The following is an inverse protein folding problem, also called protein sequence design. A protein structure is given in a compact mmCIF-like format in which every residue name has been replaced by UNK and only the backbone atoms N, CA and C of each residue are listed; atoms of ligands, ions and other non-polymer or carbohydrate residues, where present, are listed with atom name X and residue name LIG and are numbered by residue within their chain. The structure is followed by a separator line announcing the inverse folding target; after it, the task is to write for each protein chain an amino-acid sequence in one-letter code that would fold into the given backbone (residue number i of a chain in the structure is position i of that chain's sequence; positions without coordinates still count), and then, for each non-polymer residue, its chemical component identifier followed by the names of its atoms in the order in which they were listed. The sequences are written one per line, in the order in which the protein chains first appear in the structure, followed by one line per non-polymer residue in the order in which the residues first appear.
data_IF_820108663519
#
_entry.id   IF_820108663519
#
_cell.length_a   1.000
_cell.length_b   1.000
_cell.length_c   1.000
_cell.angle_alpha   90.00
_cell.angle_beta   90.00
_cell.angle_gamma   90.00
#
_symmetry.space_group_name_H-M   'P 1'
#
loop_
_entity.id
_entity.type
_entity.pdbx_description
1 polymer ?
#
# COMPACT_ATOMS: atom_id res chain seq x y z
N UNK A 1 -1.19 -10.42 -30.07
CA UNK A 1 -1.09 -10.42 -28.85
C UNK A 1 -2.33 -11.50 -28.51
N UNK A 2 -2.19 -12.58 -27.50
CA UNK A 2 -3.43 -13.51 -26.86
C UNK A 2 -4.12 -12.16 -26.52
N UNK A 3 -5.72 -12.31 -26.60
CA UNK A 3 -7.00 -12.00 -26.17
C UNK A 3 -6.94 -12.00 -24.45
N UNK A 4 -6.19 -12.94 -23.97
CA UNK A 4 -6.07 -12.58 -22.57
C UNK A 4 -4.85 -12.47 -22.21
N UNK A 5 -4.38 -12.20 -22.95
CA UNK A 5 -3.07 -11.03 -22.22
C UNK A 5 -3.23 -9.42 -22.74
N UNK A 6 -4.29 -9.06 -23.17
CA UNK A 6 -4.80 -7.78 -23.76
C UNK A 6 -5.21 -7.58 -22.29
N UNK A 7 -6.25 -8.36 -21.85
CA UNK A 7 -7.78 -8.28 -20.24
C UNK A 7 -6.26 -7.94 -19.50
N UNK A 8 -5.28 -8.83 -19.43
CA UNK A 8 -3.96 -8.60 -18.36
C UNK A 8 -3.65 -7.39 -18.39
N UNK A 9 -2.71 -6.75 -19.60
CA UNK A 9 -2.47 -5.82 -19.68
C UNK A 9 -3.42 -3.85 -19.24
N UNK A 10 -4.71 -4.26 -19.26
CA UNK A 10 -5.82 -3.42 -18.93
C UNK A 10 -6.05 -3.63 -17.38
N UNK A 11 -6.26 -4.65 -16.61
CA UNK A 11 -6.13 -4.91 -15.41
C UNK A 11 -5.06 -3.96 -14.67
N UNK A 12 -3.77 -4.77 -15.06
CA UNK A 12 -2.81 -3.80 -14.43
C UNK A 12 -2.39 -2.52 -14.76
N UNK A 13 -3.58 -1.77 -16.13
CA UNK A 13 -3.25 -0.76 -15.79
C UNK A 13 -4.23 0.04 -14.72
N UNK A 14 -5.52 -0.59 -14.88
CA UNK A 14 -6.51 -0.53 -13.68
C UNK A 14 -5.72 -0.47 -12.14
N UNK A 15 -4.96 -1.65 -11.95
CA UNK A 15 -4.12 -1.77 -10.77
C UNK A 15 -3.02 -0.69 -10.42
N UNK A 16 -2.36 -0.22 -11.20
CA UNK A 16 -1.37 1.14 -10.75
C UNK A 16 -2.53 1.91 -10.68
N UNK A 17 -3.74 2.62 -11.15
CA UNK A 17 -4.81 4.16 -10.60
C UNK A 17 -5.11 3.36 -8.95
N UNK A 18 -5.47 2.25 -8.92
CA UNK A 18 -5.99 2.12 -7.83
C UNK A 18 -5.03 2.29 -6.51
N UNK A 19 -3.44 1.85 -7.59
CA UNK A 19 -1.96 1.94 -5.93
C UNK A 19 -2.21 3.65 -6.27
N UNK A 20 -2.15 3.98 -7.10
CA UNK A 20 -2.09 5.85 -6.66
C UNK A 20 -3.10 6.49 -6.00
N UNK A 21 -3.99 6.05 -6.09
CA UNK A 21 -5.38 6.47 -5.20
C UNK A 21 -5.09 6.30 -3.89
N UNK A 22 -5.03 4.89 -3.75
CA UNK A 22 -4.47 5.20 -2.25
C UNK A 22 -3.80 5.76 -1.81
N UNK A 23 -2.18 5.86 -2.54
CA UNK A 23 -1.35 6.72 -1.69
C UNK A 23 -1.61 8.17 -1.87
N UNK A 24 -2.39 8.62 -2.82
CA UNK A 24 -3.20 10.01 -2.54
C UNK A 24 -3.50 10.23 -2.10
N UNK A 25 -4.89 9.55 -1.44
CA UNK A 25 -6.01 10.14 -0.39
C UNK A 25 -5.13 9.46 0.86
N UNK A 26 -4.57 8.57 1.34
CA UNK A 26 -3.88 8.48 2.26
C UNK A 26 -3.06 9.69 2.95
N UNK A 27 -1.93 10.15 1.82
CA UNK A 27 -1.52 11.70 1.93
C UNK A 27 -2.09 12.31 2.08
N UNK A 28 -3.32 13.04 1.34
CA UNK A 28 -4.06 14.09 1.37
C UNK A 28 -4.87 14.17 3.07
N UNK A 29 -5.47 12.51 3.38
CA UNK A 29 -5.83 12.37 4.69
C UNK A 29 -4.77 12.59 5.42
N UNK A 30 -3.76 12.56 5.89
CA UNK A 30 -2.42 13.03 6.72
C UNK A 30 -1.89 14.13 6.45
N UNK A 31 -2.14 15.30 5.44
CA UNK A 31 -2.14 16.57 5.70
C UNK A 31 -3.22 17.19 6.27
N UNK A 32 -4.74 16.89 5.80
CA UNK A 32 -5.68 17.28 6.42
C UNK A 32 -5.65 17.28 8.15
N UNK A 33 -4.95 16.05 8.64
CA UNK A 33 -4.97 15.32 10.19
C UNK A 33 -6.48 15.18 11.13
N UNK A 34 -6.50 15.13 12.03
CA UNK A 34 -7.31 14.45 12.51
C UNK A 34 -9.13 15.14 12.44
N UNK A 35 -10.06 14.56 12.06
CA UNK A 35 -11.44 15.37 11.99
C UNK A 35 -11.98 14.30 11.31
N UNK A 36 -13.45 14.57 10.98
CA UNK A 36 -14.49 13.52 10.01
C UNK A 36 -13.88 13.26 8.60
N UNK A 37 -13.30 14.42 8.07
CA UNK A 37 -12.64 14.75 6.43
C UNK A 37 -12.08 13.83 6.48
N UNK A 38 -10.79 13.55 7.34
CA UNK A 38 -9.71 12.92 6.82
C UNK A 38 -10.22 11.16 7.16
N UNK A 39 -11.13 11.34 7.86
CA UNK A 39 -11.44 9.64 8.45
C UNK A 39 -12.31 9.33 6.70
N UNK A 40 -13.44 9.85 6.03
CA UNK A 40 -14.23 9.92 4.98
C UNK A 40 -12.97 9.34 4.24
N UNK A 41 -11.71 10.22 3.61
CA UNK A 41 -11.09 10.33 2.55
C UNK A 41 -10.14 8.80 3.09
N UNK A 42 -9.65 8.72 4.49
CA UNK A 42 -9.01 7.11 4.69
C UNK A 42 -10.10 5.95 4.20
N UNK A 43 -11.19 5.94 4.18
CA UNK A 43 -12.43 5.06 4.23
C UNK A 43 -12.43 4.76 2.49
N UNK A 44 -12.28 5.58 1.76
CA UNK A 44 -12.39 5.80 0.41
C UNK A 44 -10.75 4.54 0.07
N UNK A 45 -9.76 5.31 0.38
CA UNK A 45 -8.10 4.51 0.43
C UNK A 45 -8.30 3.53 0.93
N UNK A 46 -9.11 3.22 1.68
CA UNK A 46 -9.61 1.32 2.15
C UNK A 46 -10.20 0.96 1.39
N UNK A 47 -11.41 1.75 0.35
CA UNK A 47 -12.10 0.61 -0.71
C UNK A 47 -10.79 0.69 -2.05
N UNK A 48 -10.14 1.41 -2.41
CA UNK A 48 -9.03 1.53 -3.41
C UNK A 48 -8.25 -0.04 -2.81
N UNK A 49 -7.71 -0.28 -1.49
CA UNK A 49 -7.19 -1.35 -1.70
C UNK A 49 -7.91 -2.33 -1.31
N UNK A 50 -8.87 -2.65 -1.53
CA UNK A 50 -9.72 -3.43 -1.93
C UNK A 50 -9.64 -3.95 -3.28
N UNK A 51 -10.14 -2.95 -4.02
CA UNK A 51 -9.63 -2.50 -5.88
C UNK A 51 -8.51 -3.09 -5.86
N UNK A 52 -7.33 -2.51 -5.52
CA UNK A 52 -6.45 -3.43 -5.59
C UNK A 52 -5.78 -4.78 -5.38
N UNK A 53 -6.30 -5.46 -4.27
CA UNK A 53 -6.69 -6.85 -3.73
C UNK A 53 -7.26 -7.56 -5.20
N UNK A 54 -8.65 -7.47 -5.65
CA UNK A 54 -9.55 -7.74 -6.39
C UNK A 54 -9.07 -7.54 -7.78
N UNK A 55 -8.33 -6.91 -8.50
CA UNK A 55 -7.77 -6.61 -9.65
C UNK A 55 -6.18 -7.50 -9.79
N UNK A 56 -5.98 -7.91 -8.63
CA UNK A 56 -4.18 -8.81 -8.46
C UNK A 56 -4.99 -9.91 -8.76
N UNK A 57 -5.81 -10.44 -7.89
CA UNK A 57 -5.92 -11.51 -8.06
C UNK A 57 -6.76 -12.28 -9.34
N UNK A 58 -7.65 -11.36 -10.13
CA UNK A 58 -8.14 -11.56 -11.34
C UNK A 58 -7.05 -11.63 -12.42
N UNK A 59 -5.70 -11.02 -12.22
CA UNK A 59 -4.52 -11.14 -12.99
C UNK A 59 -4.22 -12.16 -12.74
N UNK A 60 -3.96 -12.63 -12.03
CA UNK A 60 -3.11 -14.47 -11.28
C UNK A 60 -4.21 -15.39 -11.70
N UNK A 61 -5.58 -14.79 -11.77
CA UNK A 61 -6.64 -16.17 -12.17
C UNK A 61 -6.57 -15.94 -13.55
N UNK A 62 -6.05 -15.09 -14.53
CA UNK A 62 -6.09 -14.62 -15.94
C UNK A 62 -4.32 -15.38 -16.51
N UNK A 63 -3.48 -16.07 -15.48
CA UNK A 63 -2.29 -16.51 -15.23
C UNK A 63 -1.30 -15.31 -15.75
N UNK A 64 -1.89 -14.38 -15.23
CA UNK A 64 -0.36 -13.00 -15.34
C UNK A 64 0.00 -12.97 -14.19
N UNK A 65 0.94 -11.64 -14.11
CA UNK A 65 1.24 -11.64 -13.01
C UNK A 65 1.09 -9.26 -12.16
N UNK A 66 0.52 -9.71 -11.45
CA UNK A 66 0.34 -7.88 -10.79
C UNK A 66 2.20 -7.38 -11.05
N UNK A 67 2.11 -6.29 -11.64
CA UNK A 67 2.95 -6.16 -11.49
C UNK A 67 3.86 -4.97 -10.65
N UNK A 68 3.17 -4.84 -9.58
CA UNK A 68 3.46 -3.75 -8.65
C UNK A 68 3.85 -2.23 -8.82
N UNK A 69 3.58 -2.06 -9.73
CA UNK A 69 4.15 -0.77 -9.97
C UNK A 69 2.62 0.42 -9.33
N UNK A 70 3.51 1.53 -9.93
CA UNK A 70 2.06 2.74 -9.29
C UNK A 70 2.10 3.32 -9.93
N UNK A 71 0.82 4.02 -10.45
CA UNK A 71 0.26 5.46 -11.34
C UNK A 71 0.96 6.61 -10.95
N UNK A 72 0.60 7.73 -11.31
CA UNK A 72 0.78 8.84 -10.69
C UNK A 72 -0.13 9.28 -9.74
N UNK A 73 1.10 10.11 -8.52
CA UNK A 73 0.20 10.42 -7.84
C UNK A 73 0.02 12.08 -7.81
N UNK A 74 -0.53 12.47 -7.63
CA UNK A 74 -0.60 14.59 -7.78
C UNK A 74 -1.32 14.83 -6.26
N UNK A 75 -0.69 15.28 -5.57
CA UNK A 75 -0.47 15.49 -4.15
C UNK A 75 -0.65 17.20 -4.18
N UNK A 76 -0.49 17.98 -5.90
CA UNK A 76 -0.36 19.12 -6.03
C UNK A 76 -1.65 20.00 -4.81
N UNK A 77 -1.23 21.34 -4.26
CA UNK A 77 -2.45 21.96 -3.69
C UNK A 77 -2.04 22.73 -2.46
N UNK A 78 -2.46 23.67 -2.35
CA UNK A 78 -2.41 24.49 -1.18
C UNK A 78 -3.28 24.17 0.31
N UNK A 79 -3.95 23.32 -0.26
CA UNK A 79 -4.59 22.80 0.95
C UNK A 79 -5.82 21.83 0.56
N UNK A 80 -6.75 21.69 1.74
CA UNK A 80 -7.79 20.64 1.59
C UNK A 80 -8.64 20.67 0.01
N UNK A 81 -9.56 21.88 0.35
CA UNK A 81 -10.04 21.91 -1.09
C UNK A 81 -9.49 21.70 -2.50
N UNK A 82 -8.34 22.18 -2.77
CA UNK A 82 -7.56 22.00 -3.82
C UNK A 82 -6.90 20.26 -3.91
N UNK A 83 -6.56 19.73 -2.62
CA UNK A 83 -6.58 18.10 -2.59
C UNK A 83 -7.56 17.25 -2.90
N UNK A 84 -8.91 17.86 -2.42
CA UNK A 84 -10.20 17.07 -2.98
C UNK A 84 -10.41 17.25 -4.03
N UNK A 85 -10.07 18.51 -5.37
CA UNK A 85 -9.97 18.75 -6.62
C UNK A 85 -8.77 17.68 -7.23
N UNK A 86 -7.87 17.21 -6.72
CA UNK A 86 -7.17 16.05 -7.49
C UNK A 86 -7.76 14.57 -7.08
N UNK A 87 -8.37 14.24 -6.41
CA UNK A 87 -9.05 13.28 -5.82
C UNK A 87 -9.83 13.16 -6.61
N UNK A 88 -10.94 13.93 -6.86
CA UNK A 88 -12.54 14.13 -8.10
C UNK A 88 -11.52 13.91 -9.29
N UNK A 89 -10.45 14.15 -9.91
CA UNK A 89 -9.58 14.19 -11.05
C UNK A 89 -9.07 12.66 -11.14
N UNK A 90 -8.96 12.40 -10.26
CA UNK A 90 -8.30 10.44 -10.04
C UNK A 90 -9.51 10.07 -10.58
N UNK A 91 -10.50 10.09 -9.76
CA UNK A 91 -11.72 9.47 -9.80
C UNK A 91 -12.43 10.03 -11.38
N UNK A 92 -12.43 10.82 -12.08
CA UNK A 92 -12.80 10.74 -12.97
C UNK A 92 -11.82 10.01 -14.06
N UNK A 93 -10.46 9.93 -14.26
CA UNK A 93 -9.93 9.34 -14.59
C UNK A 93 -10.10 7.80 -14.54
N UNK A 94 -10.14 7.27 -13.50
CA UNK A 94 -10.37 5.68 -13.14
C UNK A 94 -11.92 5.28 -13.96
N UNK A 95 -12.67 6.45 -13.61
CA UNK A 95 -14.40 6.14 -14.16
C UNK A 95 -14.41 6.16 -15.77
N UNK A 96 -13.80 6.68 -16.27
CA UNK A 96 -12.45 6.77 -18.15
C UNK A 96 -12.38 5.56 -18.05
N UNK A 97 -11.57 4.82 -17.34
CA UNK A 97 -10.73 4.03 -17.71
C UNK A 97 -11.28 2.81 -17.42
N UNK A 98 -12.01 2.24 -16.55
CA UNK A 98 -13.09 1.21 -16.48
C UNK A 98 -14.29 1.46 -17.35
N UNK A 99 -14.98 1.92 -17.93
CA UNK A 99 -15.98 2.27 -18.63
C UNK A 99 -15.67 1.99 -19.62
N UNK A 100 -13.71 1.92 -20.60
CA UNK A 100 -13.84 1.75 -21.53
C UNK A 100 -12.72 0.15 -21.66
N UNK A 101 -12.61 -0.27 -20.37
CA UNK A 101 -12.04 -1.42 -20.43
C UNK A 101 -13.32 -2.39 -20.28
N UNK A 102 -14.18 -2.26 -19.64
CA UNK A 102 -15.43 -2.77 -19.55
C UNK A 102 -16.18 -3.40 -20.94
N UNK A 103 -16.05 -2.13 -21.81
CA UNK A 103 -16.55 -2.10 -23.07
C UNK A 103 -15.64 -3.41 -24.04
N UNK A 104 -14.15 -3.17 -23.73
CA UNK A 104 -13.14 -3.96 -24.68
C UNK A 104 -12.92 -5.36 -24.03
N UNK A 105 -13.36 -6.00 -23.24
CA UNK A 105 -13.23 -7.45 -22.48
C UNK A 105 -14.60 -7.74 -22.58
N UNK A 106 -14.47 -9.39 -23.03
CA UNK A 106 -15.34 -9.81 -23.37
C UNK A 106 -16.10 -10.93 -22.33
N UNK A 107 -15.17 -11.69 -21.34
CA UNK A 107 -14.84 -12.42 -20.14
C UNK A 107 -16.11 -11.86 -19.35
N UNK A 108 -17.01 -12.44 -18.75
CA UNK A 108 -18.31 -12.29 -18.43
C UNK A 108 -17.73 -11.50 -16.19
N UNK A 109 -17.04 -12.94 -16.06
CA UNK A 109 -16.77 -12.54 -14.80
C UNK A 109 -15.73 -11.18 -14.70
N UNK A 110 -14.90 -11.18 -15.20
CA UNK A 110 -13.96 -9.93 -15.41
C UNK A 110 -14.45 -8.28 -15.26
N UNK A 111 -15.61 -8.59 -16.58
CA UNK A 111 -17.00 -7.26 -16.93
C UNK A 111 -17.37 -7.24 -15.50
N UNK A 112 -17.96 -8.33 -14.48
CA UNK A 112 -18.70 -8.23 -13.48
C UNK A 112 -17.80 -7.32 -12.25
N UNK A 113 -16.62 -7.80 -11.95
CA UNK A 113 -15.63 -7.15 -10.91
C UNK A 113 -15.36 -5.83 -11.48
N UNK A 114 -15.08 -5.08 -12.78
CA UNK A 114 -15.22 -3.82 -12.72
C UNK A 114 -16.03 -3.00 -13.27
N UNK A 115 -17.45 -3.95 -12.94
CA UNK A 115 -18.40 -3.05 -12.52
C UNK A 115 -19.04 -2.71 -11.17
N UNK A 116 -18.42 -3.57 -10.51
CA UNK A 116 -18.78 -3.78 -9.10
C UNK A 116 -17.75 -2.46 -8.99
N UNK A 117 -16.03 -2.38 -9.25
CA UNK A 117 -15.17 -1.16 -8.89
C UNK A 117 -16.09 0.17 -9.35
N UNK A 118 -16.22 0.54 -10.59
CA UNK A 118 -16.91 1.17 -11.13
C UNK A 118 -17.53 1.37 -10.35
N UNK A 119 -18.60 1.10 -10.17
CA UNK A 119 -20.18 1.84 -9.11
C UNK A 119 -19.26 2.38 -7.85
N UNK A 120 -18.19 1.78 -7.25
CA UNK A 120 -17.62 2.69 -6.24
C UNK A 120 -16.67 3.33 -6.45
N UNK A 121 -15.88 3.76 -7.58
CA UNK A 121 -15.81 5.09 -8.58
C UNK A 121 -16.12 5.93 -8.29
N UNK A 122 -17.50 5.64 -8.93
CA UNK A 122 -18.79 6.54 -9.01
C UNK A 122 -19.31 6.78 -7.38
N UNK A 123 -19.50 6.71 -6.71
CA UNK A 123 -19.55 6.84 -5.39
C UNK A 123 -18.55 7.58 -4.61
N UNK A 124 -17.10 6.87 -4.98
CA UNK A 124 -15.81 7.91 -4.35
C UNK A 124 -15.89 9.63 -4.84
N UNK A 125 -16.29 9.34 -6.14
CA UNK A 125 -16.16 11.20 -6.50
C UNK A 125 -16.97 11.91 -6.25
N UNK A 126 -18.49 11.37 -5.78
CA UNK A 126 -19.50 12.16 -5.48
C UNK A 126 -19.64 12.50 -3.53
N UNK A 127 -18.54 11.80 -3.09
CA UNK A 127 -17.70 11.62 -1.73
C UNK A 127 -16.88 12.93 -2.12
N UNK A 128 -15.93 12.75 -3.00
CA UNK A 128 -14.81 14.12 -2.81
C UNK A 128 -15.39 15.41 -3.05
N UNK A 129 -16.58 15.52 -4.05
CA UNK A 129 -17.29 16.06 -4.67
C UNK A 129 -18.05 17.08 -3.29
N UNK A 130 -18.87 16.34 -2.73
CA UNK A 130 -18.97 16.45 -1.86
C UNK A 130 -18.35 17.53 -0.24
N UNK A 131 -17.19 16.87 0.15
CA UNK A 131 -15.75 17.00 0.55
C UNK A 131 -15.16 18.43 0.38
N UNK A 132 -14.95 18.63 -1.37
CA UNK A 132 -14.42 20.13 -1.80
C UNK A 132 -15.58 21.27 -1.67
N UNK A 133 -16.71 21.32 -1.38
CA UNK A 133 -17.65 21.54 -1.45
C UNK A 133 -17.85 22.52 -0.21
N UNK A 134 -17.92 21.09 0.84
CA UNK A 134 -17.79 21.66 2.84
C UNK A 134 -16.31 21.92 3.09
N UNK A 135 -15.41 21.70 2.23
CA UNK A 135 -13.93 22.32 2.88
C UNK A 135 -14.11 23.79 1.63
N UNK A 136 -14.31 24.02 0.17
CA UNK A 136 -14.30 25.46 -0.67
C UNK A 136 -14.67 26.55 0.81
N UNK A 137 -15.49 26.62 1.67
CA UNK A 137 -16.04 27.41 2.50
C UNK A 137 -15.32 28.14 3.51
N UNK A 138 -14.19 26.97 3.75
CA UNK A 138 -12.73 27.81 4.93
C UNK A 138 -12.21 28.63 4.63
N UNK A 139 -11.81 29.73 5.34
CA UNK A 139 -10.20 30.93 5.28
C UNK A 139 -9.11 29.95 5.06
N UNK A 140 -9.18 29.02 4.31
CA UNK A 140 -7.63 27.72 4.26
C UNK A 140 -6.74 29.05 4.08
N UNK A 141 -5.98 28.67 5.19
CA UNK A 141 -4.19 29.87 4.53
C UNK A 141 -3.51 28.78 3.41
N UNK A 142 -3.23 29.78 2.63
CA UNK A 142 -2.13 28.76 1.64
C UNK A 142 -1.22 28.25 2.06
N UNK A 143 -0.94 26.82 1.72
CA UNK A 143 -0.32 25.97 2.56
C UNK A 143 0.96 25.48 1.48
N UNK A 144 2.07 25.10 1.48
CA UNK A 144 3.21 24.90 0.68
C UNK A 144 2.64 23.19 0.18
N UNK A 145 2.83 22.93 -1.26
CA UNK A 145 2.20 21.82 -1.69
C UNK A 145 3.34 20.47 -0.68
N UNK A 146 2.45 19.17 -1.09
CA UNK A 146 2.97 17.97 0.57
C UNK A 146 3.98 17.77 0.42
N UNK A 147 5.01 17.15 -0.77
CA UNK A 147 6.26 17.48 -1.52
C UNK A 147 7.14 18.26 -0.75
N UNK A 148 6.94 19.49 -0.45
CA UNK A 148 7.50 20.05 -0.62
C UNK A 148 8.06 20.43 1.19
N UNK A 149 7.60 20.03 1.57
CA UNK A 149 7.57 20.19 3.83
C UNK A 149 8.60 19.66 3.83
N UNK A 150 9.55 19.94 4.94
CA UNK A 150 10.36 19.57 5.80
C UNK A 150 10.67 19.59 7.18
N UNK A 151 9.53 19.29 7.64
CA UNK A 151 9.61 19.12 9.18
C UNK A 151 10.69 20.39 9.87
N UNK A 152 10.60 22.05 9.48
CA UNK A 152 11.39 22.52 10.10
C UNK A 152 11.13 22.11 11.76
N UNK A 153 12.67 22.36 12.02
CA UNK A 153 13.08 22.09 13.82
C UNK A 153 13.11 21.09 14.28
N UNK A 154 12.67 19.46 13.27
CA UNK A 154 13.23 18.48 13.64
C UNK A 154 14.39 18.36 13.50
N UNK A 155 15.20 17.55 14.32
CA UNK A 155 16.35 16.78 14.00
C UNK A 155 16.50 15.89 13.02
N UNK A 156 17.71 16.16 11.91
CA UNK A 156 17.55 15.25 10.72
C UNK A 156 17.45 13.95 10.63
N UNK A 157 18.18 13.42 11.77
CA UNK A 157 18.40 12.14 12.18
C UNK A 157 16.92 11.14 12.82
N UNK A 158 16.15 12.04 13.66
CA UNK A 158 15.30 11.68 13.78
C UNK A 158 13.92 11.44 12.56
N UNK A 159 14.28 12.54 11.70
CA UNK A 159 12.95 12.59 10.16
C UNK A 159 13.76 11.27 9.27
N UNK A 160 15.07 11.26 9.43
CA UNK A 160 15.55 10.06 8.95
C UNK A 160 15.53 8.65 9.18
N UNK A 161 15.35 8.42 10.46
CA UNK A 161 14.62 7.04 10.86
C UNK A 161 13.40 6.98 10.54
N UNK A 162 12.51 7.86 10.97
CA UNK A 162 10.79 7.67 10.38
C UNK A 162 10.84 7.64 8.72
N UNK A 163 11.07 8.60 8.08
CA UNK A 163 10.86 8.04 6.54
C UNK A 163 12.18 6.70 6.33
N UNK A 164 12.93 6.62 6.95
CA UNK A 164 13.37 5.08 6.89
C UNK A 164 12.28 3.78 6.84
N UNK A 165 11.79 4.34 8.34
CA UNK A 165 10.60 3.31 8.39
C UNK A 165 9.64 3.52 7.55
N UNK A 166 8.80 4.30 6.77
CA UNK A 166 7.78 4.25 5.86
C UNK A 166 8.57 3.78 4.82
N UNK A 167 9.47 4.31 4.13
CA UNK A 167 9.52 3.65 2.79
C UNK A 167 9.93 2.08 3.24
N UNK A 168 10.51 0.80 4.51
CA UNK A 168 10.43 -0.08 4.68
C UNK A 168 9.07 -0.68 4.54
N UNK A 169 8.59 -0.17 5.41
CA UNK A 169 7.11 -0.55 5.71
C UNK A 169 6.32 -0.80 4.05
N UNK A 170 6.48 0.27 3.37
CA UNK A 170 5.43 0.54 2.15
C UNK A 170 6.48 -0.52 1.12
N UNK A 171 7.66 -0.74 1.08
CA UNK A 171 8.29 -1.91 0.57
C UNK A 171 7.45 -3.35 0.41
N UNK A 172 7.69 -3.79 2.08
CA UNK A 172 7.20 -4.91 2.82
C UNK A 172 6.30 -5.13 2.53
N UNK A 173 4.94 -4.39 2.11
CA UNK A 173 3.66 -4.13 2.09
C UNK A 173 3.77 -4.72 0.87
N UNK A 174 4.22 -4.35 -0.08
CA UNK A 174 3.89 -4.57 -1.44
C UNK A 174 5.10 -6.66 -2.16
N UNK A 175 6.09 -6.40 -1.26
CA UNK A 175 6.39 -7.79 -1.52
C UNK A 175 5.22 -8.67 -0.78
N UNK A 176 5.06 -8.38 -0.16
CA UNK A 176 4.22 -9.73 0.89
C UNK A 176 2.38 -9.82 0.29
N UNK A 177 2.18 -8.59 -0.36
CA UNK A 177 1.08 -8.65 -1.23
C UNK A 177 1.25 -9.06 -2.52
N UNK A 178 2.49 -9.18 -3.45
CA UNK A 178 2.66 -10.34 -4.54
C UNK A 178 2.92 -11.28 -3.88
N UNK A 179 3.85 -11.60 -3.13
CA UNK A 179 4.40 -13.42 -2.30
C UNK A 179 2.74 -13.81 -1.92
N UNK A 180 1.83 -13.09 -1.90
CA UNK A 180 -0.26 -14.13 -1.50
C UNK A 180 -0.11 -14.03 -2.33
N UNK A 181 -0.13 -13.42 -3.42
CA UNK A 181 -1.10 -13.09 -5.12
C UNK A 181 -0.27 -14.78 -5.70
N UNK A 182 0.50 -15.10 -5.27
CA UNK A 182 1.38 -15.87 -6.54
C UNK A 182 1.87 -16.91 -5.98
N UNK A 183 1.47 -17.04 -4.69
CA UNK A 183 2.07 -18.46 -3.83
C UNK A 183 1.42 -19.63 -4.15
N UNK A 184 1.17 -20.68 -4.73
CA UNK A 184 0.61 -21.52 -4.50
C UNK A 184 -0.06 -22.38 -3.41
N UNK A 185 0.72 -21.77 -1.78
CA UNK A 185 0.37 -22.38 -0.86
C UNK A 185 -0.80 -21.89 0.05
N UNK A 186 -2.17 -22.04 0.21
CA UNK A 186 -3.19 -21.10 0.36
C UNK A 186 -2.27 -20.34 2.06
N UNK A 187 -2.43 -21.12 3.01
CA UNK A 187 -2.16 -20.92 4.16
C UNK A 187 -0.73 -19.60 4.55
N UNK A 188 0.20 -19.98 3.30
CA UNK A 188 1.25 -19.31 3.35
C UNK A 188 0.71 -17.78 2.71
N UNK A 189 -0.27 -17.89 1.97
CA UNK A 189 -0.65 -16.87 1.29
C UNK A 189 -1.50 -15.79 1.95
N UNK A 190 -1.84 -16.74 2.78
CA UNK A 190 -3.13 -16.21 4.02
C UNK A 190 -2.64 -14.89 4.85
N UNK A 191 -1.32 -15.97 5.75
CA UNK A 191 -0.58 -15.18 6.37
C UNK A 191 0.20 -14.25 6.13
N UNK A 192 0.84 -14.12 4.71
CA UNK A 192 1.60 -12.85 4.07
C UNK A 192 0.42 -12.09 3.69
N UNK A 193 -0.64 -12.14 3.66
CA UNK A 193 -1.69 -10.79 3.27
C UNK A 193 -1.96 -10.32 5.14
N UNK A 194 -2.48 -11.53 6.07
CA UNK A 194 -2.32 -11.23 7.52
C UNK A 194 -1.04 -10.33 7.98
N UNK A 195 -0.06 -10.69 7.64
CA UNK A 195 1.70 -9.36 7.70
C UNK A 195 1.22 -8.05 6.97
N UNK A 196 1.04 -8.57 5.68
CA UNK A 196 0.62 -6.67 4.61
C UNK A 196 -0.02 -5.95 5.95
N UNK A 197 -1.44 -6.47 6.14
CA UNK A 197 -2.33 -5.80 7.12
C UNK A 197 -1.56 -5.28 8.19
N UNK A 198 -0.28 -5.96 8.70
CA UNK A 198 -0.19 -5.31 10.01
C UNK A 198 1.17 -4.20 9.85
N UNK A 199 2.22 -4.47 8.41
CA UNK A 199 2.56 -3.29 7.77
C UNK A 199 1.80 -2.15 7.50
N UNK A 200 0.46 -1.86 6.71
CA UNK A 200 0.25 -1.23 6.44
C UNK A 200 -0.57 -0.21 7.97
N UNK A 201 -0.38 -1.15 9.18
CA UNK A 201 -0.43 -0.14 10.40
C UNK A 201 0.68 0.62 10.42
N UNK A 202 1.89 -0.14 10.87
CA UNK A 202 3.13 0.63 10.59
C UNK A 202 3.24 1.46 10.04
N UNK A 203 3.16 1.48 8.59
CA UNK A 203 3.20 2.58 7.46
C UNK A 203 2.50 3.90 7.70
N UNK A 204 1.05 3.47 8.57
CA UNK A 204 -0.02 4.44 8.67
C UNK A 204 1.03 5.30 9.88
N UNK A 205 1.08 4.61 11.21
CA UNK A 205 1.93 4.92 12.23
C UNK A 205 3.03 6.13 12.24
N UNK A 206 4.19 5.86 11.10
CA UNK A 206 5.10 6.41 11.34
C UNK A 206 4.48 7.72 10.13
N UNK A 207 3.92 7.13 9.17
CA UNK A 207 3.51 8.50 8.38
C UNK A 207 2.90 10.04 9.51
N UNK A 208 1.87 9.21 9.84
CA UNK A 208 1.21 10.04 10.92
C UNK A 208 2.36 11.01 11.42
N UNK A 209 3.17 10.10 12.35
CA UNK A 209 4.51 11.28 12.81
C UNK A 209 5.29 11.99 11.83
N UNK A 210 5.42 11.34 10.70
CA UNK A 210 6.08 12.37 9.87
C UNK A 210 5.73 13.18 9.69
N UNK A 211 4.24 13.54 9.25
CA UNK A 211 2.75 14.60 9.18
C UNK A 211 3.03 15.63 10.09
N UNK A 212 2.81 15.06 11.50
CA UNK A 212 2.67 16.05 12.44
C UNK A 212 4.08 16.47 12.78
N UNK A 213 5.33 15.93 12.44
CA UNK A 213 6.43 17.08 12.85
C UNK A 213 6.45 17.78 11.66
N UNK A 214 5.52 18.41 10.63
CA UNK A 214 5.74 18.99 9.72
C UNK A 214 6.11 18.67 8.04
N UNK A 215 6.36 17.02 8.36
CA UNK A 215 7.28 16.75 7.10
C UNK A 215 6.29 16.31 6.01
N UNK A 216 6.57 15.49 5.29
CA UNK A 216 5.45 14.89 4.24
C UNK A 216 6.24 12.97 4.21
N UNK A 217 5.53 12.28 4.64
CA UNK A 217 5.84 11.06 4.40
C UNK A 217 5.77 10.59 3.39
N UNK A 218 7.52 9.95 2.91
CA UNK A 218 8.23 9.52 1.41
C UNK A 218 7.82 8.19 1.59
N UNK A 219 6.55 7.86 0.58
CA UNK A 219 5.87 6.31 0.27
C UNK A 219 6.91 6.13 -0.75
N UNK A 220 7.73 5.70 -0.95
CA UNK A 220 8.67 5.27 -1.85
C UNK A 220 8.85 3.94 -1.47
N UNK A 221 9.29 2.87 -2.13
CA UNK A 221 9.67 1.46 -2.06
C UNK A 221 11.02 1.37 -2.69
N UNK A 222 12.02 0.37 -2.14
CA UNK A 222 13.55 -0.43 -2.49
C UNK A 222 13.12 -0.93 -3.96
N UNK A 223 13.96 -1.88 -4.41
CA UNK A 223 14.00 -3.18 -4.67
C UNK A 223 13.48 -4.09 -4.23
N UNK A 224 12.01 -4.76 -5.03
CA UNK A 224 11.26 -5.67 -4.39
C UNK A 224 11.60 -6.91 -5.09
N UNK A 225 11.34 -7.97 -4.31
CA UNK A 225 11.84 -9.48 -4.76
C UNK A 225 10.93 -10.24 -5.10
N UNK A 226 10.58 -10.44 -6.15
CA UNK A 226 9.24 -10.28 -6.89
C UNK A 226 9.42 -12.01 -7.55
N UNK A 227 11.03 -12.56 -7.19
CA UNK A 227 11.62 -14.07 -8.12
C UNK A 227 11.35 -15.04 -7.43
N UNK A 228 11.72 -16.27 -7.80
CA UNK A 228 11.43 -17.56 -7.24
C UNK A 228 10.38 -18.11 -7.01
N UNK A 229 10.44 -19.26 -6.36
CA UNK A 229 9.34 -20.21 -5.37
C UNK A 229 9.15 -19.62 -4.02
N UNK A 230 7.87 -20.13 -3.58
CA UNK A 230 7.51 -19.66 -2.34
C UNK A 230 8.46 -19.88 -0.81
N UNK A 231 9.64 -20.85 -1.44
CA UNK A 231 10.40 -21.03 -0.43
C UNK A 231 11.72 -19.98 -0.20
N UNK A 232 11.97 -19.32 -1.32
CA UNK A 232 12.85 -18.34 -1.81
C UNK A 232 11.99 -16.84 -1.52
N UNK A 233 10.76 -16.72 -1.93
CA UNK A 233 10.01 -15.79 -1.13
C UNK A 233 9.93 -15.69 0.21
N UNK A 234 9.57 -16.39 0.79
CA UNK A 234 9.57 -16.46 2.47
C UNK A 234 11.09 -15.98 3.53
N UNK A 235 12.07 -16.63 2.32
CA UNK A 235 13.57 -16.13 2.43
C UNK A 235 13.85 -14.78 2.68
N UNK A 236 13.56 -14.09 1.33
CA UNK A 236 13.79 -12.60 1.57
C UNK A 236 12.99 -11.83 2.06
N UNK A 237 11.34 -12.35 2.63
CA UNK A 237 10.95 -11.66 3.16
C UNK A 237 11.45 -11.81 5.05
N UNK A 238 11.61 -13.12 5.33
CA UNK A 238 12.82 -12.98 6.80
C UNK A 238 13.86 -11.96 7.16
N UNK A 239 14.56 -11.93 5.68
CA UNK A 239 15.87 -11.25 5.64
C UNK A 239 15.37 -9.66 5.49
N UNK A 240 14.45 -9.21 5.28
CA UNK A 240 13.64 -7.86 5.19
C UNK A 240 13.64 -7.55 6.89
N UNK A 241 12.77 -8.38 7.17
CA UNK A 241 12.67 -8.40 9.15
C UNK A 241 13.52 -8.16 9.40
N UNK A 242 14.31 -9.05 9.58
CA UNK A 242 15.82 -9.32 10.13
C UNK A 242 16.50 -8.17 10.57
N UNK A 243 16.32 -7.39 8.90
CA UNK A 243 17.24 -6.26 8.50
C UNK A 243 16.55 -5.11 9.56
N UNK A 244 15.39 -4.53 9.56
CA UNK A 244 14.66 -3.54 10.01
C UNK A 244 14.79 -3.73 11.37
N UNK A 245 14.46 -5.07 12.00
CA UNK A 245 14.11 -5.18 13.25
C UNK A 245 15.99 -4.98 14.16
N UNK A 246 17.50 -5.40 13.49
CA UNK A 246 18.16 -4.57 13.50
C UNK A 246 18.75 -3.48 13.82
N UNK A 247 18.16 -2.60 12.57
CA UNK A 247 17.71 -1.35 12.71
C UNK A 247 17.27 -0.13 13.87
N UNK A 248 15.95 -0.59 13.63
CA UNK A 248 15.21 -0.15 14.69
C UNK A 248 15.80 -0.31 16.29
N UNK A 249 16.48 -1.65 16.35
CA UNK A 249 17.40 -1.86 18.06
C UNK A 249 18.83 -0.85 17.98
N UNK A 250 19.01 -0.76 16.94
CA UNK A 250 20.42 0.60 16.89
C UNK A 250 19.89 1.92 16.86
N UNK A 251 18.88 2.29 16.32
CA UNK A 251 18.60 3.43 16.18
C UNK A 251 17.74 3.97 17.69
N UNK A 252 17.07 3.21 18.59
CA UNK A 252 16.45 3.71 19.59
C UNK A 252 16.62 4.53 20.83
N UNK A 253 18.19 3.99 20.98
CA UNK A 253 19.52 4.97 21.76
C UNK A 253 19.18 6.44 21.45
N UNK A 254 19.05 6.63 20.13
CA UNK A 254 19.29 7.83 19.20
C UNK A 254 18.56 8.69 19.50
N UNK A 255 16.73 8.64 19.60
CA UNK A 255 15.60 8.71 20.04
C UNK A 255 15.56 8.96 21.25
N UNK A 256 15.82 10.70 21.49
CA UNK A 256 14.89 11.18 23.11
C UNK A 256 13.89 11.28 23.63
N UNK A 257 12.80 11.59 22.27
CA UNK A 257 11.23 11.43 22.77
C UNK A 257 11.03 10.41 23.17
N UNK A 258 10.77 10.34 24.06
CA UNK A 258 9.86 8.89 25.24
C UNK A 258 8.67 8.11 24.10
N UNK A 259 7.75 9.01 23.60
CA UNK A 259 6.31 8.21 22.63
C UNK A 259 6.99 7.71 21.29
N UNK A 260 7.66 8.67 20.56
CA UNK A 260 8.69 8.07 20.04
C UNK A 260 9.44 6.81 19.78
N UNK A 261 10.55 6.51 20.80
CA UNK A 261 10.90 5.41 21.26
C UNK A 261 10.17 4.44 21.57
N UNK A 262 8.92 4.80 22.57
CA UNK A 262 8.66 3.68 22.08
C UNK A 262 7.64 3.08 21.45
N UNK A 263 6.80 3.98 20.27
CA UNK A 263 6.03 3.32 19.26
C UNK A 263 7.55 2.72 18.18
N UNK A 264 8.80 3.02 18.02
CA UNK A 264 9.95 2.46 17.18
C UNK A 264 9.81 0.91 17.98
N UNK A 265 10.13 0.62 19.39
CA UNK A 265 10.49 -0.32 19.85
C UNK A 265 9.24 -1.38 19.85
N UNK A 266 7.81 -0.62 19.72
CA UNK A 266 6.96 -1.62 19.39
C UNK A 266 6.79 -2.08 17.99
N UNK A 267 7.10 -1.24 16.92
CA UNK A 267 7.46 -1.66 15.51
C UNK A 267 7.98 -2.98 15.62
N UNK A 268 9.03 -2.72 16.15
CA UNK A 268 10.71 -3.77 15.66
C UNK A 268 9.95 -4.54 16.66
N UNK A 269 9.34 -5.03 18.15
CA UNK A 269 8.62 -5.83 18.23
C UNK A 269 8.04 -6.83 17.23
N UNK A 270 7.16 -6.29 16.46
CA UNK A 270 5.93 -6.95 15.89
C UNK A 270 7.02 -7.70 14.67
N UNK A 271 8.00 -6.68 14.17
CA UNK A 271 9.20 -7.20 12.91
C UNK A 271 10.09 -8.44 13.10
N UNK A 272 10.45 -8.76 14.67
CA UNK A 272 11.12 -10.05 15.02
C UNK A 272 9.83 -10.96 15.12
N UNK A 273 8.88 -10.40 15.80
CA UNK A 273 7.48 -11.58 15.27
C UNK A 273 6.87 -11.91 14.06
N UNK A 274 6.97 -10.95 13.17
CA UNK A 274 6.81 -11.35 11.87
C UNK A 274 7.70 -12.12 11.08
N UNK A 275 9.21 -12.06 12.09
CA UNK A 275 10.08 -13.01 10.99
C UNK A 275 10.28 -14.13 11.94
N UNK A 276 9.52 -14.32 13.11
CA UNK A 276 9.43 -15.97 13.07
C UNK A 276 8.30 -16.33 12.90
N UNK A 277 7.29 -15.88 12.18
CA UNK A 277 6.20 -16.20 11.34
C UNK A 277 6.66 -17.23 10.46
N UNK A 278 7.21 -15.92 9.22
CA UNK A 278 7.84 -16.21 8.52
C UNK A 278 8.51 -17.69 8.51
N UNK A 279 9.63 -17.61 9.29
CA UNK A 279 10.64 -18.83 9.46
C UNK A 279 9.59 -20.23 9.85
N UNK A 280 8.36 -20.53 10.78
CA UNK A 280 8.06 -21.04 10.50
C UNK A 280 7.45 -22.05 9.26
N UNK A 281 6.52 -20.87 8.34
CA UNK A 281 5.97 -21.35 7.15
C UNK A 281 7.04 -21.79 6.34
N UNK A 282 8.10 -21.12 5.93
CA UNK A 282 9.28 -21.58 5.68
C UNK A 282 10.23 -22.93 5.46
N UNK A 283 9.52 -23.55 7.15
CA UNK A 283 10.40 -24.95 7.40
C UNK A 283 8.81 -26.00 7.54
N UNK A 284 7.73 -25.50 6.89
CA UNK A 284 6.70 -26.26 6.54
C UNK A 284 6.49 -26.67 5.43
N UNK A 285 6.92 -25.38 4.55
CA UNK A 285 6.95 -25.86 2.71
C UNK A 285 8.29 -26.36 2.73
N UNK A 286 9.13 -26.37 3.53
CA UNK A 286 10.53 -27.07 3.21
C UNK A 286 10.09 -28.85 3.53
N UNK A 287 9.77 -28.80 4.31
CA UNK A 287 8.99 -30.11 4.89
C UNK A 287 8.07 -31.03 4.11
N UNK A 288 7.25 -30.32 3.56
CA UNK A 288 6.30 -30.72 2.43
C UNK A 288 6.76 -31.39 0.91
N UNK A 289 7.79 -30.30 0.85
CA UNK A 289 8.50 -30.52 -0.21
C UNK A 289 9.18 -32.28 -0.47
N UNK A 290 10.14 -32.40 0.79
CA UNK A 290 10.95 -33.09 1.13
C UNK A 290 10.44 -34.26 1.00
N UNK A 291 8.48 -34.53 1.47
CA UNK A 291 7.97 -35.74 1.38
C UNK A 291 7.17 -36.20 0.02
N UNK A 292 6.93 -35.12 -0.56
CA UNK A 292 6.78 -35.14 -2.18
C UNK A 292 8.37 -35.78 -3.38
N UNK A 293 9.32 -35.96 -2.48
CA UNK A 293 10.22 -36.02 -3.07
C UNK A 293 10.60 -37.74 -2.53
N UNK A 294 10.33 -38.17 -1.24
CA UNK A 294 10.23 -39.24 -0.54
C UNK A 294 10.08 -40.63 -2.24
N UNK A 295 10.99 -41.67 -2.38
CA UNK A 295 10.26 -42.65 -3.06
C UNK A 295 9.22 -43.32 -2.53
N UNK A 296 7.84 -43.56 -3.07
CA UNK A 296 6.71 -44.25 -2.11
C UNK A 296 7.22 -45.72 -1.87
N UNK A 297 6.40 -46.18 -0.95
CA UNK A 297 7.08 -47.37 -0.56
C UNK A 297 6.58 -48.92 -1.56
#
# INVERSE_FOLDING_TARGET
MNDKQAVVDMLNADLRDEHAAVIQYLQHAYAIGEGEEACEIEAIAREEMRHFDWLAQAIVALGGRPDMERGKVDLSGGGPGEWMARDILAEEGAIAQYKKHIAAIADSKVKRLLQRILADEEAHHDIFTHLANKLAGGKAEAQEPLEMRKAEGVPPRVLDILQQGVRHEYTVILQYLYHNFVTPHCEVGRELEMQAINEMQHLGWLAEEVAELGGHPDIAHAALSLEGDTAQMLQADIEAERAVALDYTRQLDEIEDEGLRKLLARIRDHEVYHGAVLSDLLAEVKETAKSEEAPGP
#
